data_IF_910611939219
#
_entry.id   IF_910611939219
#
_cell.length_a   1.000
_cell.length_b   1.000
_cell.length_c   1.000
_cell.angle_alpha   90.00
_cell.angle_beta   90.00
_cell.angle_gamma   90.00
#
_symmetry.space_group_name_H-M   'P 1'
#
loop_
_entity.id
_entity.type
_entity.pdbx_description
1 polymer ?
#
# COMPACT_ATOMS: atom_id res chain seq x y z
N UNK A 1 -9.02 21.36 -0.40
CA UNK A 1 -9.02 21.86 -1.70
C UNK A 1 -10.03 21.91 -2.57
N UNK A 2 -11.50 21.39 -1.72
CA UNK A 2 -12.79 22.05 -2.27
C UNK A 2 -12.79 21.12 -3.86
N UNK A 3 -12.01 19.84 -3.81
CA UNK A 3 -12.59 19.00 -5.24
C UNK A 3 -13.71 17.54 -4.41
N UNK A 4 -14.29 17.69 -4.60
CA UNK A 4 -15.30 16.48 -5.01
C UNK A 4 -14.54 14.94 -5.15
N UNK A 5 -13.61 14.42 -4.22
CA UNK A 5 -13.18 13.23 -4.44
C UNK A 5 -13.77 12.07 -4.22
N UNK A 6 -13.88 10.75 -4.60
CA UNK A 6 -14.29 9.12 -4.68
C UNK A 6 -12.83 8.19 -5.13
N UNK A 7 -12.84 7.58 -3.69
CA UNK A 7 -11.86 6.36 -3.72
C UNK A 7 -12.74 5.42 -4.02
N UNK A 8 -12.20 4.82 -5.24
CA UNK A 8 -13.22 3.32 -5.59
C UNK A 8 -11.64 2.49 -5.73
N UNK A 9 -12.19 1.20 -5.17
CA UNK A 9 -11.56 0.21 -4.14
C UNK A 9 -12.19 -1.24 -4.56
N UNK A 10 -11.68 -2.02 -5.34
CA UNK A 10 -12.08 -3.09 -5.98
C UNK A 10 -12.05 -4.22 -5.47
N UNK A 11 -11.84 -4.29 -3.67
CA UNK A 11 -12.05 -5.07 -2.83
C UNK A 11 -13.17 -4.37 -1.99
N UNK A 12 -13.52 -5.74 -0.63
CA UNK A 12 -14.80 -5.60 -0.23
C UNK A 12 -14.55 -5.02 1.34
N UNK A 13 -13.36 -4.43 1.36
CA UNK A 13 -12.63 -4.12 2.43
C UNK A 13 -11.23 -3.81 2.08
N UNK A 14 -10.82 -2.65 2.89
CA UNK A 14 -9.85 -1.58 2.61
C UNK A 14 -8.75 -2.23 3.00
N UNK A 15 -7.84 -2.79 2.69
CA UNK A 15 -6.47 -2.97 2.88
C UNK A 15 -6.21 -4.69 3.54
N UNK A 16 -7.62 -5.24 3.00
CA UNK A 16 -7.49 -6.65 2.63
C UNK A 16 -7.63 -7.65 1.33
N UNK A 17 -6.98 -8.37 1.39
CA UNK A 17 -5.54 -9.06 2.39
C UNK A 17 -4.70 -8.25 2.44
N UNK A 18 -3.60 -8.40 3.43
CA UNK A 18 -2.53 -7.70 3.74
C UNK A 18 -1.20 -8.42 2.26
N UNK A 19 -0.91 -7.65 1.66
CA UNK A 19 0.43 -7.90 0.66
C UNK A 19 1.40 -7.11 0.75
N UNK A 20 1.58 -6.75 2.33
CA UNK A 20 3.46 -5.64 2.29
C UNK A 20 3.55 -6.17 3.25
N UNK A 21 5.42 -5.79 4.06
CA UNK A 21 6.17 -5.86 5.02
C UNK A 21 5.96 -4.83 5.61
N UNK A 22 4.69 -4.45 5.98
CA UNK A 22 4.04 -3.52 6.53
C UNK A 22 5.17 -2.49 7.29
N UNK A 23 6.18 -1.82 7.10
CA UNK A 23 7.23 -1.23 7.90
C UNK A 23 6.83 0.24 7.48
N UNK A 24 7.28 1.55 8.23
CA UNK A 24 7.05 2.51 7.87
C UNK A 24 8.17 3.63 8.49
N UNK A 25 8.71 4.34 7.76
CA UNK A 25 9.98 5.27 8.25
C UNK A 25 9.60 6.08 8.98
N UNK A 26 10.16 6.48 10.06
CA UNK A 26 9.89 7.82 10.99
C UNK A 26 10.26 8.77 10.56
N UNK A 27 11.08 8.91 9.79
CA UNK A 27 10.88 10.17 8.36
C UNK A 27 9.53 10.73 7.52
N UNK A 28 9.15 9.29 7.19
CA UNK A 28 7.69 9.01 6.42
C UNK A 28 6.65 10.26 7.18
N UNK A 29 6.55 9.35 8.32
CA UNK A 29 5.43 9.73 9.45
C UNK A 29 5.48 11.79 9.70
N UNK A 30 7.40 11.66 10.11
CA UNK A 30 7.44 13.32 9.95
C UNK A 30 6.97 14.05 8.94
N UNK A 31 7.51 13.70 8.05
CA UNK A 31 7.68 14.77 6.79
C UNK A 31 5.78 14.78 6.08
N UNK A 32 4.80 13.63 6.51
CA UNK A 32 3.63 13.92 6.00
C UNK A 32 2.50 14.21 7.52
N UNK A 33 3.41 14.65 8.60
CA UNK A 33 2.38 15.07 9.33
C UNK A 33 1.66 13.75 10.07
N UNK A 34 1.69 12.64 9.94
CA UNK A 34 1.05 11.66 10.52
C UNK A 34 1.09 11.52 11.81
N UNK A 35 -0.32 11.62 12.44
CA UNK A 35 -0.73 11.13 13.76
C UNK A 35 -1.06 10.09 13.65
N UNK A 36 -0.50 8.96 13.98
CA UNK A 36 -1.00 7.65 13.55
C UNK A 36 -1.21 7.22 15.14
N UNK A 37 -2.81 5.96 15.27
CA UNK A 37 -3.11 5.96 16.17
C UNK A 37 -2.58 4.73 16.67
N UNK A 38 -1.91 5.09 18.31
CA UNK A 38 -1.74 3.40 18.78
C UNK A 38 -1.91 1.63 18.52
N UNK A 39 -3.35 1.71 18.30
CA UNK A 39 -3.71 0.66 17.56
C UNK A 39 -3.47 -0.12 16.41
N UNK A 40 -3.14 1.39 15.67
CA UNK A 40 -2.88 0.71 14.41
C UNK A 40 -1.08 0.65 14.25
N UNK A 41 -0.39 0.69 15.26
CA UNK A 41 1.49 0.47 15.90
C UNK A 41 1.32 -0.96 15.88
N UNK A 42 1.81 -2.10 15.08
CA UNK A 42 2.07 -3.12 15.91
C UNK A 42 3.22 -3.19 16.22
N UNK A 43 4.15 -2.42 16.25
CA UNK A 43 5.73 -1.91 17.17
C UNK A 43 6.28 -0.95 16.44
N UNK A 44 6.89 -0.46 17.72
CA UNK A 44 7.92 0.50 17.26
C UNK A 44 9.37 -0.24 17.14
N UNK A 45 9.67 -0.12 15.88
CA UNK A 45 11.33 -0.60 15.58
C UNK A 45 12.37 0.02 16.09
N UNK A 46 13.73 -0.61 16.24
CA UNK A 46 14.68 0.02 17.12
C UNK A 46 15.33 0.54 15.98
N UNK A 47 15.50 -0.82 14.93
CA UNK A 47 16.38 -0.77 13.61
C UNK A 47 16.12 -1.40 12.62
N UNK A 48 16.92 -1.93 11.83
CA UNK A 48 17.44 -2.77 10.91
C UNK A 48 18.40 -4.01 10.68
N UNK A 49 18.52 -5.00 11.16
CA UNK A 49 19.54 -5.72 10.89
C UNK A 49 19.71 -6.48 9.49
N UNK A 50 20.26 -6.28 8.52
CA UNK A 50 20.54 -6.64 7.30
C UNK A 50 21.61 -8.40 7.30
N UNK A 51 21.69 -9.15 7.47
CA UNK A 51 22.10 -10.88 7.71
C UNK A 51 22.71 -10.97 6.18
N UNK A 52 24.04 -11.51 6.78
CA UNK A 52 24.54 -11.69 5.33
C UNK A 52 24.90 -13.60 5.45
N UNK A 53 25.40 -14.01 4.01
CA UNK A 53 25.19 -15.71 3.98
C UNK A 53 26.32 -15.57 5.06
N UNK A 54 27.42 -15.41 5.30
CA UNK A 54 28.67 -15.50 6.11
C UNK A 54 28.18 -15.58 7.70
N UNK A 55 26.93 -14.90 8.07
CA UNK A 55 26.26 -14.59 9.46
C UNK A 55 26.85 -13.44 9.66
N UNK A 56 27.47 -12.39 9.31
CA UNK A 56 27.82 -11.40 9.80
C UNK A 56 26.75 -10.60 9.46
N UNK A 57 26.19 -9.69 10.12
CA UNK A 57 25.14 -8.36 10.51
C UNK A 57 25.24 -6.96 10.29
N UNK A 58 25.18 -6.35 9.87
CA UNK A 58 25.11 -4.08 9.50
C UNK A 58 23.96 -4.41 10.58
N UNK A 59 24.08 -3.96 11.42
CA UNK A 59 22.78 -2.49 11.83
C UNK A 59 22.64 -0.73 11.35
N UNK A 60 21.33 -0.73 10.71
CA UNK A 60 21.01 0.43 10.45
C UNK A 60 19.85 0.92 11.69
N UNK A 61 20.58 2.08 12.19
CA UNK A 61 19.92 2.65 13.28
C UNK A 61 18.48 3.51 13.06
N UNK A 62 17.92 3.03 11.75
CA UNK A 62 16.69 4.29 11.24
C UNK A 62 15.56 3.51 12.12
N UNK A 63 14.70 4.28 12.60
CA UNK A 63 13.64 3.90 13.50
C UNK A 63 12.10 4.58 12.60
N UNK A 64 11.43 3.58 13.15
CA UNK A 64 10.10 3.32 12.31
C UNK A 64 9.56 2.70 13.17
N UNK A 65 8.10 2.54 12.54
CA UNK A 65 7.34 1.56 13.15
C UNK A 65 6.67 0.21 12.18
N UNK A 66 6.57 -1.00 12.52
CA UNK A 66 5.83 -1.82 12.09
C UNK A 66 4.11 -1.73 12.08
N UNK A 67 3.90 -1.83 11.07
CA UNK A 67 2.29 -1.72 11.31
C UNK A 67 0.88 -2.73 11.01
N UNK A 68 -0.51 -2.17 11.68
CA UNK A 68 -0.93 -3.40 11.62
C UNK A 68 -1.75 -2.55 9.94
N UNK A 69 -0.91 -3.26 8.93
CA UNK A 69 -1.35 -2.30 7.71
C UNK A 69 -2.84 -2.28 7.23
N UNK A 70 -3.58 -3.24 7.52
CA UNK A 70 -5.16 -2.95 7.15
C UNK A 70 -5.66 -2.16 7.82
N UNK A 71 -6.01 -1.92 8.76
CA UNK A 71 -6.16 -0.89 10.66
C UNK A 71 -5.51 0.53 9.67
N UNK A 72 -4.03 0.17 9.67
CA UNK A 72 -3.20 2.06 9.10
C UNK A 72 -4.33 2.45 7.82
N UNK A 73 -4.82 1.55 6.41
CA UNK A 73 -5.34 1.74 5.48
C UNK A 73 -6.77 2.10 5.63
N UNK A 74 -7.34 1.58 6.44
CA UNK A 74 -8.75 1.81 6.83
C UNK A 74 -8.36 3.09 7.52
N UNK A 75 -7.94 3.34 8.71
CA UNK A 75 -7.46 4.84 8.83
C UNK A 75 -7.11 6.02 8.06
N UNK A 76 -6.91 5.68 7.18
CA UNK A 76 -6.01 6.79 5.84
C UNK A 76 -7.55 6.79 5.43
N UNK A 77 -8.12 6.20 5.16
CA UNK A 77 -9.34 6.05 4.41
C UNK A 77 -10.68 7.07 5.17
N UNK A 78 -10.62 6.35 6.54
CA UNK A 78 -11.85 7.12 7.28
C UNK A 78 -11.16 8.69 7.49
N UNK A 79 -10.55 8.93 7.15
CA UNK A 79 -9.45 10.86 7.42
C UNK A 79 -9.85 11.19 6.17
N UNK A 80 -9.70 10.16 5.13
CA UNK A 80 -10.08 10.73 3.73
C UNK A 80 -11.61 11.06 3.68
N UNK A 81 -12.21 9.94 3.94
CA UNK A 81 -13.99 10.17 4.55
C UNK A 81 -14.44 11.54 5.10
N UNK A 82 -13.58 11.44 6.33
CA UNK A 82 -14.09 12.97 7.49
C UNK A 82 -13.96 14.40 6.66
N UNK A 83 -12.88 14.20 5.93
CA UNK A 83 -12.67 15.45 4.87
C UNK A 83 -13.40 15.64 3.72
N UNK A 84 -14.47 14.70 3.27
CA UNK A 84 -15.72 14.74 2.41
C UNK A 84 -15.32 14.11 1.54
N UNK A 85 -14.41 13.26 1.08
CA UNK A 85 -14.18 12.10 0.34
C UNK A 85 -15.38 11.20 0.27
N UNK A 86 -15.68 10.10 -0.76
CA UNK A 86 -16.61 9.37 -1.03
C UNK A 86 -15.90 7.74 -1.07
N UNK A 87 -16.33 7.04 -0.76
CA UNK A 87 -15.71 5.90 -0.21
C UNK A 87 -16.99 4.37 -1.58
N UNK A 88 -16.45 4.11 -2.07
CA UNK A 88 -16.88 2.78 -3.20
C UNK A 88 -16.03 2.09 -3.14
N UNK A 89 -16.35 0.50 -2.25
CA UNK A 89 -15.76 -0.31 -2.35
C UNK A 89 -16.58 -1.75 -3.24
N UNK A 90 -16.27 -2.69 -3.27
CA UNK A 90 -16.51 -3.78 -4.68
C UNK A 90 -16.59 -2.98 -6.07
N UNK A 91 -15.96 -2.13 -6.22
CA UNK A 91 -16.06 -1.95 -7.11
C UNK A 91 -14.56 -1.95 -8.27
N UNK A 92 -14.75 -2.44 -9.22
CA UNK A 92 -13.37 -3.04 -9.87
C UNK A 92 -14.14 -2.12 -11.51
N UNK A 93 -12.61 -0.76 -11.27
CA UNK A 93 -12.76 -0.37 -12.50
C UNK A 93 -12.16 -1.04 -13.84
N UNK A 94 -12.90 -1.23 -14.83
CA UNK A 94 -12.84 -1.58 -16.37
C UNK A 94 -12.26 -1.25 -17.86
N UNK A 95 -12.90 0.40 -17.48
CA UNK A 95 -12.37 1.00 -18.40
C UNK A 95 -12.59 2.24 -18.45
N UNK A 96 -11.74 3.50 -18.88
CA UNK A 96 -11.58 4.34 -19.03
C UNK A 96 -11.89 4.69 -20.37
N UNK A 97 -12.40 6.27 -20.76
CA UNK A 97 -12.20 6.92 -21.88
C UNK A 97 -12.24 8.26 -21.73
N UNK A 98 -11.70 9.08 -22.52
CA UNK A 98 -11.27 10.51 -22.65
C UNK A 98 -12.91 11.21 -23.37
N UNK A 99 -13.65 12.27 -22.51
CA UNK A 99 -14.46 12.78 -23.18
C UNK A 99 -13.73 14.14 -23.79
N UNK A 100 -14.30 14.56 -24.54
CA UNK A 100 -14.10 15.73 -25.71
C UNK A 100 -15.34 16.52 -25.66
N UNK A 101 -15.30 17.83 -25.47
CA UNK A 101 -16.43 18.71 -25.76
C UNK A 101 -16.96 19.21 -27.11
N UNK A 102 -17.52 19.92 -27.51
CA UNK A 102 -17.21 20.05 -28.90
C UNK A 102 -17.17 20.88 -29.88
N UNK A 103 -15.66 21.80 -29.14
CA UNK A 103 -14.38 22.08 -30.06
C UNK A 103 -13.32 20.94 -29.86
N UNK A 104 -13.59 19.98 -29.16
CA UNK A 104 -12.44 19.16 -29.49
C UNK A 104 -11.37 19.02 -28.62
N UNK A 105 -11.80 19.78 -27.34
CA UNK A 105 -11.24 20.11 -26.61
C UNK A 105 -11.44 19.03 -24.97
N UNK A 106 -10.19 18.42 -24.20
CA UNK A 106 -10.70 17.43 -23.17
C UNK A 106 -11.16 18.24 -22.41
N UNK A 107 -12.48 16.94 -21.57
CA UNK A 107 -13.65 17.86 -20.84
C UNK A 107 -13.52 17.08 -19.65
N UNK A 108 -13.46 15.28 -19.97
CA UNK A 108 -13.45 14.80 -18.50
C UNK A 108 -13.00 13.43 -18.85
N UNK A 109 -12.65 12.42 -17.55
CA UNK A 109 -13.06 11.35 -17.89
C UNK A 109 -14.13 10.19 -17.95
N UNK A 110 -14.97 9.78 -19.05
CA UNK A 110 -15.37 8.62 -18.38
C UNK A 110 -15.15 7.12 -17.93
N UNK A 111 -15.13 6.62 -16.47
CA UNK A 111 -15.09 5.31 -16.11
C UNK A 111 -16.50 4.53 -15.91
N UNK A 112 -15.99 3.59 -16.11
CA UNK A 112 -16.78 2.89 -15.99
C UNK A 112 -16.39 1.21 -15.18
N UNK A 113 -16.60 0.30 -14.66
CA UNK A 113 -16.55 -0.71 -13.37
C UNK A 113 -17.82 -1.62 -13.49
N UNK A 114 -17.10 -2.78 -12.79
CA UNK A 114 -17.81 -3.93 -11.95
C UNK A 114 -18.41 -3.48 -10.47
N UNK A 115 -19.80 -3.30 -9.98
CA UNK A 115 -20.10 -3.02 -8.62
C UNK A 115 -21.17 -2.41 -8.46
N UNK A 116 -21.45 -1.48 -7.55
CA UNK A 116 -22.74 -0.78 -7.14
C UNK A 116 -22.05 0.45 -8.19
N UNK A 117 -23.22 1.63 -7.99
CA UNK A 117 -23.23 2.56 -8.86
C UNK A 117 -22.04 3.43 -8.01
N UNK A 118 -21.10 4.26 -9.14
CA UNK A 118 -20.58 5.47 -8.31
C UNK A 118 -20.88 6.41 -9.89
N UNK A 119 -20.22 8.05 -9.91
CA UNK A 119 -20.32 8.74 -11.05
C UNK A 119 -19.23 8.36 -12.13
N UNK A 120 -19.88 8.29 -13.33
CA UNK A 120 -19.11 8.13 -13.83
C UNK A 120 -18.32 8.44 -14.75
N UNK A 121 -18.31 9.88 -14.28
CA UNK A 121 -17.26 10.92 -15.14
C UNK A 121 -16.58 11.74 -13.95
N UNK A 122 -15.44 12.11 -14.22
CA UNK A 122 -14.91 12.77 -13.01
C UNK A 122 -13.92 14.05 -14.42
N UNK A 123 -12.86 14.77 -13.46
CA UNK A 123 -12.04 15.86 -13.90
C UNK A 123 -10.13 15.48 -14.25
N UNK A 124 -9.99 14.24 -13.28
CA UNK A 124 -8.94 13.66 -12.97
C UNK A 124 -9.10 12.54 -12.13
N UNK A 125 -8.39 11.72 -13.08
CA UNK A 125 -7.93 9.97 -12.15
C UNK A 125 -6.53 9.94 -11.74
N UNK A 126 -6.42 9.62 -10.36
CA UNK A 126 -5.37 9.14 -9.56
C UNK A 126 -5.32 7.57 -9.78
N UNK A 127 -4.34 6.93 -10.11
CA UNK A 127 -4.31 5.63 -10.45
C UNK A 127 -3.62 5.29 -8.87
N UNK A 128 -3.65 4.98 -8.35
CA UNK A 128 -3.46 3.48 -7.27
C UNK A 128 -3.72 2.33 -7.08
N UNK A 129 -3.90 1.99 -8.15
CA UNK A 129 -4.11 0.62 -8.05
C UNK A 129 -2.82 -0.69 -7.63
N UNK A 130 -1.74 -0.27 -7.45
CA UNK A 130 -0.82 -0.88 -7.57
C UNK A 130 0.00 -1.24 -8.63
N UNK A 131 0.17 -2.57 -8.54
CA UNK A 131 0.90 -3.65 -9.69
C UNK A 131 -0.39 -3.90 -10.74
N UNK A 132 -1.16 -3.91 -10.18
CA UNK A 132 -2.55 -3.74 -11.36
C UNK A 132 -2.35 -2.85 -12.49
N UNK A 133 -2.24 -1.87 -12.20
CA UNK A 133 -1.88 -0.97 -13.47
C UNK A 133 -3.08 -0.02 -13.93
N UNK A 134 -4.32 -0.61 -13.80
CA UNK A 134 -5.21 -0.42 -14.17
C UNK A 134 -5.73 1.17 -15.26
N UNK A 135 -5.25 1.88 -14.38
CA UNK A 135 -5.00 3.30 -15.69
C UNK A 135 -3.98 2.79 -16.93
N UNK A 136 -3.21 2.11 -16.46
CA UNK A 136 -1.88 2.11 -17.13
C UNK A 136 -2.43 1.17 -18.27
N UNK A 137 -3.23 0.04 -18.01
CA UNK A 137 -3.42 -0.70 -18.93
C UNK A 137 -4.77 -0.43 -19.91
N UNK A 138 -5.70 0.20 -19.23
CA UNK A 138 -6.89 0.95 -19.98
C UNK A 138 -6.47 1.80 -20.89
N UNK A 139 -5.32 3.03 -20.80
CA UNK A 139 -4.75 3.73 -21.69
C UNK A 139 -3.88 3.32 -22.22
N UNK A 140 -3.23 1.86 -22.56
CA UNK A 140 -2.03 1.83 -23.19
C UNK A 140 -1.27 2.75 -23.13
N UNK A 141 -0.74 2.65 -22.05
CA UNK A 141 0.32 3.82 -21.97
C UNK A 141 1.97 3.44 -22.05
N UNK A 142 1.74 2.13 -22.15
CA UNK A 142 3.60 1.57 -23.18
C UNK A 142 4.02 1.14 -21.24
N UNK A 143 3.81 1.02 -20.62
CA UNK A 143 5.00 1.02 -19.64
C UNK A 143 5.04 -0.25 -19.38
N UNK A 144 6.58 -1.05 -19.09
CA UNK A 144 6.78 -1.94 -18.81
C UNK A 144 7.28 -2.24 -17.14
N UNK A 145 6.26 -2.82 -16.94
CA UNK A 145 6.59 -3.18 -15.22
C UNK A 145 7.22 -4.40 -14.68
N UNK A 146 8.45 -4.37 -14.57
CA UNK A 146 8.73 -5.06 -14.24
C UNK A 146 8.32 -6.34 -12.51
N UNK A 147 7.65 -7.27 -12.32
CA UNK A 147 7.16 -7.53 -11.89
C UNK A 147 7.70 -8.90 -10.72
N UNK A 148 8.39 -8.58 -9.39
CA UNK A 148 8.90 -9.43 -8.40
C UNK A 148 7.87 -10.10 -7.56
N UNK A 149 7.97 -11.34 -7.46
CA UNK A 149 6.64 -12.05 -6.64
C UNK A 149 7.49 -12.30 -5.25
N UNK A 150 6.66 -11.86 -3.90
CA UNK A 150 6.52 -12.10 -2.60
C UNK A 150 5.72 -13.21 -1.96
N UNK A 151 6.19 -14.05 -1.36
CA UNK A 151 5.52 -15.03 -0.17
C UNK A 151 5.80 -14.49 1.11
N UNK A 152 4.27 -14.07 1.45
CA UNK A 152 4.37 -13.73 3.21
C UNK A 152 3.49 -14.82 4.04
N UNK A 153 3.78 -15.21 5.23
CA UNK A 153 3.32 -15.71 6.23
C UNK A 153 2.75 -14.76 7.45
N UNK A 154 1.97 -14.74 8.17
CA UNK A 154 2.30 -14.38 9.80
C UNK A 154 2.57 -15.68 10.39
N UNK A 155 3.09 -15.49 11.59
CA UNK A 155 3.62 -16.47 12.33
C UNK A 155 3.37 -16.53 14.19
N UNK A 156 2.80 -16.79 14.68
CA UNK A 156 2.25 -16.80 16.20
C UNK A 156 3.89 -17.53 16.94
N UNK A 157 4.21 -16.92 17.96
CA UNK A 157 4.82 -17.41 18.97
C UNK A 157 6.35 -17.42 18.72
N UNK A 158 6.95 -16.24 18.09
CA UNK A 158 8.27 -15.80 17.36
C UNK A 158 8.57 -14.71 18.89
N UNK A 159 9.56 -15.68 18.63
CA UNK A 159 10.46 -14.13 20.33
C UNK A 159 11.64 -13.43 19.38
N UNK A 160 11.01 -11.88 19.69
CA UNK A 160 11.89 -11.11 19.42
C UNK A 160 12.29 -10.11 20.26
N UNK A 161 13.17 -8.96 19.47
CA UNK A 161 13.91 -8.12 19.79
C UNK A 161 13.71 -6.25 19.91
N UNK A 162 12.92 -6.28 19.15
CA UNK A 162 12.90 -5.52 18.34
C UNK A 162 13.14 -4.79 17.04
N UNK A 163 13.91 -5.45 16.40
CA UNK A 163 14.56 -5.20 15.07
C UNK A 163 13.75 -5.93 14.17
N UNK A 164 13.75 -5.25 13.17
CA UNK A 164 13.88 -5.60 11.68
C UNK A 164 14.84 -6.80 11.17
N UNK A 165 14.59 -8.41 10.77
CA UNK A 165 15.67 -8.86 10.01
C UNK A 165 15.55 -8.93 8.67
N UNK A 166 16.94 -8.33 7.89
CA UNK A 166 16.49 -8.83 5.96
C UNK A 166 17.35 -9.82 5.95
N UNK A 167 17.89 -10.96 5.10
CA UNK A 167 17.95 -12.28 5.37
C UNK A 167 18.79 -12.31 3.81
N UNK A 168 19.77 -11.53 3.08
CA UNK A 168 20.77 -11.82 1.76
C UNK A 168 21.21 -13.44 1.60
N UNK A 169 19.72 -13.90 1.20
CA UNK A 169 19.80 -15.33 1.60
C UNK A 169 19.62 -15.89 -0.13
N UNK A 170 20.61 -16.00 -1.01
CA UNK A 170 20.70 -16.27 -2.62
C UNK A 170 19.67 -16.99 -2.70
N UNK A 171 20.62 -18.21 -1.33
CA UNK A 171 19.37 -19.98 -1.47
C UNK A 171 18.03 -19.94 -1.84
N UNK A 172 18.02 -18.86 -0.89
CA UNK A 172 16.33 -18.60 -0.64
C UNK A 172 15.60 -17.37 -1.72
N UNK A 173 15.90 -16.78 -2.01
CA UNK A 173 15.64 -15.38 -2.70
C UNK A 173 16.43 -15.22 -3.94
N UNK A 174 16.51 -15.29 -4.63
CA UNK A 174 17.75 -15.24 -5.82
C UNK A 174 17.34 -13.89 -6.08
N UNK A 175 17.72 -13.08 -6.49
CA UNK A 175 17.86 -11.17 -6.58
C UNK A 175 17.10 -10.59 -5.41
N UNK A 176 16.14 -11.31 -4.20
CA UNK A 176 15.93 -10.75 -3.47
C UNK A 176 16.21 -10.51 -1.98
N UNK A 177 15.44 -10.78 -0.72
CA UNK A 177 15.79 -11.01 0.32
C UNK A 177 14.72 -11.71 0.98
N UNK A 178 15.06 -12.41 2.50
CA UNK A 178 14.19 -12.99 3.18
C UNK A 178 13.98 -11.67 4.39
N UNK A 179 12.47 -12.14 4.97
CA UNK A 179 12.23 -10.98 5.83
C UNK A 179 12.19 -11.46 7.58
N UNK A 180 12.08 -11.07 8.33
CA UNK A 180 11.47 -11.63 9.72
C UNK A 180 11.02 -9.94 10.16
N UNK A 181 9.97 -9.41 10.10
CA UNK A 181 9.23 -8.52 10.93
C UNK A 181 8.45 -8.66 12.25
N UNK A 182 8.82 -8.22 13.51
CA UNK A 182 8.34 -8.91 14.20
C UNK A 182 7.12 -7.51 14.67
N UNK A 183 6.15 -7.96 15.36
CA UNK A 183 4.92 -7.93 15.95
C UNK A 183 4.99 -7.94 17.28
N UNK A 184 3.84 -7.14 18.42
CA UNK A 184 3.02 -6.95 19.65
C UNK A 184 2.39 -8.70 20.00
N UNK A 185 2.97 -9.28 20.82
CA UNK A 185 2.19 -10.41 20.87
C UNK A 185 2.58 -11.93 20.44
N UNK A 186 4.07 -11.38 20.37
CA UNK A 186 5.16 -12.78 20.17
C UNK A 186 4.45 -13.11 18.43
N UNK A 187 4.37 -12.42 17.36
CA UNK A 187 3.59 -12.22 16.12
C UNK A 187 4.88 -11.43 15.06
N UNK A 188 5.07 -12.09 14.03
CA UNK A 188 6.35 -12.25 13.19
C UNK A 188 5.46 -12.09 11.73
N UNK A 189 5.76 -10.86 10.82
CA UNK A 189 5.51 -11.64 8.98
C UNK A 189 6.66 -11.53 8.74
#
# INVERSE_FOLDING_TARGET
AGLTTIIVEADKEVGVPVHCGECLSQIAVDNLDLDIPEDVVALDCKGIRVIFPDGTAKLLTEKGYVLEKHKFEQWLCDEAVKQGAKLALSHRVTSMERIYNSKNEFSNWKIDGRGNEFPSECKAVIDASGVAGAATKLLDMGTEIEVITGFQYEMNEVDNDGYLDFYLWPEYSPHGYVWMIPKKGRRAN
#
